data_IF_998324341300
#
_entry.id   IF_998324341300
#
_cell.length_a   1.000
_cell.length_b   1.000
_cell.length_c   1.000
_cell.angle_alpha   90.00
_cell.angle_beta   90.00
_cell.angle_gamma   90.00
#
_symmetry.space_group_name_H-M   'P 1'
#
loop_
_entity.id
_entity.type
_entity.pdbx_description
1 polymer ?
#
# COMPACT_ATOMS: atom_id res chain seq x y z
N UNK A 1 13.24 9.61 -13.31
CA UNK A 1 13.40 10.49 -12.20
C UNK A 1 12.41 12.31 -12.40
N UNK A 2 11.86 12.33 -11.40
CA UNK A 2 10.94 13.64 -11.68
C UNK A 2 11.49 14.87 -11.70
N UNK A 3 10.99 15.40 -13.33
CA UNK A 3 11.66 16.77 -13.34
C UNK A 3 11.13 18.00 -12.89
N UNK A 4 10.03 18.30 -12.09
CA UNK A 4 9.34 19.19 -11.76
C UNK A 4 9.06 19.58 -10.70
N UNK A 5 9.19 20.54 -10.04
CA UNK A 5 9.44 21.46 -8.78
C UNK A 5 7.91 20.57 -7.54
N UNK A 6 7.00 20.07 -8.43
CA UNK A 6 5.56 19.94 -8.03
C UNK A 6 5.66 18.30 -7.78
N UNK A 7 6.57 17.47 -8.95
CA UNK A 7 6.87 16.40 -9.08
C UNK A 7 7.49 15.62 -7.56
N UNK A 8 8.60 16.74 -7.42
CA UNK A 8 9.24 16.69 -6.18
C UNK A 8 8.78 16.94 -4.92
N UNK A 9 8.14 18.14 -4.61
CA UNK A 9 7.39 18.21 -3.79
C UNK A 9 6.53 17.07 -3.41
N UNK A 10 5.61 16.20 -4.71
CA UNK A 10 4.88 15.58 -4.15
C UNK A 10 5.51 14.41 -3.97
N UNK A 11 6.62 13.70 -3.93
CA UNK A 11 7.31 12.76 -3.59
C UNK A 11 8.22 13.49 -2.41
N UNK A 12 8.14 14.28 -2.14
CA UNK A 12 8.74 14.38 -0.46
C UNK A 12 7.11 14.05 0.16
N UNK A 13 6.57 14.93 -0.19
CA UNK A 13 5.16 14.11 0.88
C UNK A 13 4.55 12.61 1.20
N UNK A 14 4.80 11.94 0.28
CA UNK A 14 4.61 10.60 -0.26
C UNK A 14 6.05 10.09 0.53
N UNK A 15 6.89 10.39 0.63
CA UNK A 15 8.17 9.66 1.06
C UNK A 15 8.21 9.77 2.44
N UNK A 16 7.48 11.15 3.22
CA UNK A 16 7.67 11.54 4.42
C UNK A 16 6.35 10.92 5.16
N UNK A 17 5.62 10.82 4.62
CA UNK A 17 4.29 10.48 5.60
C UNK A 17 4.32 8.86 5.25
N UNK A 18 5.14 7.99 4.26
CA UNK A 18 5.07 6.42 4.00
C UNK A 18 6.27 5.66 4.19
N UNK A 19 7.81 6.14 4.44
CA UNK A 19 8.65 6.21 4.86
C UNK A 19 8.59 5.20 6.24
N UNK A 20 7.63 4.92 7.05
CA UNK A 20 7.66 4.43 8.60
C UNK A 20 6.85 3.10 8.10
N UNK A 21 5.78 3.43 7.25
CA UNK A 21 4.89 2.04 6.97
C UNK A 21 6.15 1.30 6.21
N UNK A 22 6.39 1.90 4.87
CA UNK A 22 7.39 1.21 4.14
C UNK A 22 8.34 0.54 4.47
N UNK A 23 9.20 1.08 5.79
CA UNK A 23 9.73 0.63 6.55
C UNK A 23 9.36 -1.19 7.37
N UNK A 24 8.52 -0.54 7.84
CA UNK A 24 7.76 -1.61 8.58
C UNK A 24 7.27 -3.15 7.77
N UNK A 25 6.99 -2.59 6.59
CA UNK A 25 6.88 -3.53 5.79
C UNK A 25 7.71 -4.33 4.97
N UNK A 26 8.96 -3.41 4.98
CA UNK A 26 10.04 -4.19 4.25
C UNK A 26 10.93 -5.12 5.36
N UNK A 27 10.66 -4.68 6.74
CA UNK A 27 10.87 -6.22 7.66
C UNK A 27 9.99 -7.19 7.87
N UNK A 28 8.40 -6.41 7.56
CA UNK A 28 7.39 -8.00 7.26
C UNK A 28 8.09 -8.96 6.30
N UNK A 29 8.52 -8.33 5.22
CA UNK A 29 9.00 -8.91 3.58
C UNK A 29 10.47 -9.80 4.32
N UNK A 30 11.25 -9.28 5.09
CA UNK A 30 12.36 -9.97 5.53
C UNK A 30 11.85 -11.41 6.56
N UNK A 31 11.13 -11.55 7.30
CA UNK A 31 10.62 -11.96 8.36
C UNK A 31 10.25 -13.24 7.63
N UNK A 32 9.23 -12.78 6.58
CA UNK A 32 8.69 -13.64 5.94
C UNK A 32 9.35 -14.25 5.21
N UNK A 33 10.56 -13.94 4.54
CA UNK A 33 11.62 -14.42 3.70
C UNK A 33 12.30 -15.46 4.32
N UNK A 34 12.68 -15.40 5.65
CA UNK A 34 13.67 -15.87 6.89
C UNK A 34 12.67 -17.46 6.89
N UNK A 35 11.81 -17.22 7.47
CA UNK A 35 10.42 -18.24 7.57
C UNK A 35 10.41 -19.15 5.98
N UNK A 36 10.21 -18.46 5.19
CA UNK A 36 10.04 -19.51 4.25
C UNK A 36 11.77 -20.32 3.88
N UNK A 37 13.24 -19.41 4.03
CA UNK A 37 14.36 -20.28 3.96
C UNK A 37 14.44 -21.23 4.72
N UNK A 38 13.81 -21.25 5.78
CA UNK A 38 14.21 -21.78 7.13
C UNK A 38 15.00 -21.89 8.12
N UNK A 39 15.47 -20.57 8.03
CA UNK A 39 16.66 -20.05 8.58
C UNK A 39 16.12 -19.76 9.87
N UNK A 40 14.87 -19.72 10.22
CA UNK A 40 13.72 -19.17 11.82
C UNK A 40 13.22 -20.36 11.77
N UNK A 41 13.85 -20.83 13.44
CA UNK A 41 12.87 -21.54 14.36
C UNK A 41 11.22 -21.90 14.11
N UNK A 42 10.90 -22.90 13.77
CA UNK A 42 9.38 -23.32 13.38
C UNK A 42 8.54 -22.41 15.12
N UNK A 43 7.76 -21.08 14.65
CA UNK A 43 7.10 -20.59 16.09
C UNK A 43 7.92 -19.67 16.92
N UNK A 44 9.47 -19.11 16.07
CA UNK A 44 9.79 -18.29 17.38
C UNK A 44 9.32 -16.89 16.14
N UNK A 45 8.78 -16.18 15.16
CA UNK A 45 8.04 -15.28 14.88
C UNK A 45 6.41 -15.83 13.85
N UNK A 46 5.81 -15.28 14.19
CA UNK A 46 4.52 -15.43 13.42
C UNK A 46 4.23 -14.73 12.23
N UNK A 47 4.04 -15.56 11.13
CA UNK A 47 3.99 -14.81 9.67
C UNK A 47 2.95 -14.04 9.33
N UNK A 48 3.49 -12.74 9.42
CA UNK A 48 2.39 -11.95 8.68
C UNK A 48 1.79 -11.87 7.29
N UNK A 49 0.57 -11.55 7.35
CA UNK A 49 -0.32 -11.86 6.15
C UNK A 49 -0.50 -10.14 6.26
N UNK A 50 -0.06 -9.77 4.75
CA UNK A 50 -0.25 -8.37 4.77
C UNK A 50 -1.53 -8.15 3.22
N UNK A 51 -2.33 -7.46 3.69
CA UNK A 51 -3.41 -7.34 2.95
C UNK A 51 -3.84 -5.24 2.30
N UNK A 52 -3.43 -5.24 1.19
CA UNK A 52 -3.60 -3.85 0.33
C UNK A 52 -4.72 -4.06 -0.40
N UNK A 53 -5.49 -2.43 -0.17
CA UNK A 53 -6.79 -1.85 -0.78
C UNK A 53 -6.65 -0.60 -1.61
N UNK A 54 -6.04 -0.58 -2.53
CA UNK A 54 -5.64 0.71 -2.93
C UNK A 54 -6.28 1.19 -4.56
N UNK A 55 -6.34 2.31 -4.78
CA UNK A 55 -6.66 2.91 -6.19
C UNK A 55 -5.55 3.72 -6.81
N UNK A 56 -4.34 2.85 -7.14
CA UNK A 56 -3.49 3.85 -7.44
C UNK A 56 -3.71 4.87 -9.09
N UNK A 57 -4.85 4.32 -9.42
CA UNK A 57 -4.98 5.19 -10.86
C UNK A 57 -5.58 6.50 -10.48
N UNK A 58 -6.32 6.62 -9.22
CA UNK A 58 -7.31 7.78 -8.98
C UNK A 58 -6.43 8.63 -8.01
N UNK A 59 -5.66 8.09 -7.41
CA UNK A 59 -4.74 8.56 -6.82
C UNK A 59 -3.35 9.49 -7.06
N UNK A 60 -3.23 8.91 -8.72
CA UNK A 60 -2.30 9.74 -9.77
C UNK A 60 -2.65 10.68 -10.23
N UNK A 61 -4.82 10.60 -10.42
CA UNK A 61 -5.23 11.56 -11.00
C UNK A 61 -5.69 12.76 -10.26
N UNK A 62 -5.69 12.50 -9.12
CA UNK A 62 -6.03 13.55 -7.98
C UNK A 62 -4.58 14.89 -7.99
N UNK A 63 -3.64 14.22 -7.96
CA UNK A 63 -2.41 14.53 -7.64
C UNK A 63 -1.70 16.31 -7.75
N UNK A 64 -2.36 16.66 -8.20
CA UNK A 64 -2.30 18.55 -8.49
C UNK A 64 -3.53 19.45 -8.25
N UNK A 65 -4.56 19.33 -8.14
CA UNK A 65 -5.52 20.07 -7.90
C UNK A 65 -6.38 20.32 -6.65
N UNK A 66 -6.07 18.76 -5.84
CA UNK A 66 -7.28 18.73 -5.01
C UNK A 66 -6.63 18.84 -3.73
N UNK A 67 -5.32 18.44 -3.12
CA UNK A 67 -4.66 18.10 -1.95
C UNK A 67 -4.65 19.48 -1.02
N UNK A 68 -5.02 20.52 -1.01
CA UNK A 68 -5.01 21.17 -0.13
C UNK A 68 -6.18 22.06 0.01
N UNK A 69 -7.40 21.92 -0.97
CA UNK A 69 -8.97 21.93 -0.85
C UNK A 69 -9.75 20.72 -0.55
N UNK A 70 -10.56 21.11 0.67
CA UNK A 70 -11.39 19.53 1.28
C UNK A 70 -12.69 20.52 -0.06
N UNK A 71 -12.61 19.74 -0.95
CA UNK A 71 -13.99 20.32 -1.97
C UNK A 71 -15.21 19.05 -1.83
N UNK A 72 -16.29 19.26 -1.43
CA UNK A 72 -17.06 18.24 -1.35
C UNK A 72 -17.19 17.17 -2.35
N UNK A 73 -17.25 17.72 -3.62
CA UNK A 73 -17.33 16.52 -4.90
C UNK A 73 -15.87 15.59 -4.92
N UNK A 74 -14.80 15.88 -4.62
CA UNK A 74 -13.13 15.69 -4.54
C UNK A 74 -13.69 14.52 -3.39
N UNK A 75 -14.00 14.76 -1.96
CA UNK A 75 -14.53 13.42 -0.95
C UNK A 75 -15.69 12.82 -1.60
N UNK A 76 -16.73 13.36 -1.77
CA UNK A 76 -17.44 12.18 -2.60
C UNK A 76 -17.14 11.34 -3.72
N UNK A 77 -15.83 11.69 -4.95
CA UNK A 77 -14.98 10.90 -5.17
C UNK A 77 -13.93 10.15 -4.66
N UNK A 78 -12.89 10.08 -4.00
CA UNK A 78 -12.46 9.33 -2.95
C UNK A 78 -13.13 8.80 -1.79
N UNK A 79 -14.38 8.66 -2.23
CA UNK A 79 -15.49 7.73 -1.20
C UNK A 79 -15.18 6.67 -1.77
N UNK A 80 -16.66 7.51 -3.07
CA UNK A 80 -16.63 6.24 -4.11
C UNK A 80 -15.78 4.96 -4.41
N UNK A 81 -14.25 5.47 -5.02
CA UNK A 81 -13.31 5.11 -5.28
C UNK A 81 -13.25 3.96 -4.00
N UNK A 82 -12.31 4.48 -3.11
CA UNK A 82 -12.32 3.75 -1.68
C UNK A 82 -13.35 2.61 -1.98
N UNK A 83 -14.78 2.66 -2.05
CA UNK A 83 -15.59 1.77 -1.75
C UNK A 83 -15.07 1.00 -3.14
N UNK A 84 -15.27 1.60 -4.11
CA UNK A 84 -14.76 0.53 -5.62
C UNK A 84 -13.91 -0.58 -4.93
N UNK A 85 -12.35 0.10 -4.54
CA UNK A 85 -11.52 -0.96 -4.45
C UNK A 85 -11.13 -1.58 -3.55
N UNK A 86 -12.30 -1.39 -2.47
CA UNK A 86 -13.14 -2.33 -0.92
C UNK A 86 -13.73 -3.70 -1.66
N UNK A 87 -14.49 -3.17 -3.00
CA UNK A 87 -15.26 -4.17 -3.49
C UNK A 87 -14.48 -5.27 -4.46
N UNK A 88 -13.63 -4.42 -5.14
CA UNK A 88 -12.65 -5.49 -6.09
C UNK A 88 -11.51 -6.18 -4.81
N UNK A 89 -11.25 -5.97 -4.12
CA UNK A 89 -10.80 -6.68 -2.86
C UNK A 89 -10.92 -7.67 -2.66
N UNK A 90 -12.75 -7.29 -1.85
CA UNK A 90 -13.43 -8.58 -1.26
C UNK A 90 -13.62 -9.46 -2.52
N UNK A 91 -13.72 -8.99 -3.70
CA UNK A 91 -14.29 -10.49 -4.72
C UNK A 91 -13.07 -11.22 -5.51
N UNK A 92 -11.68 -10.61 -5.31
CA UNK A 92 -10.46 -11.00 -5.23
C UNK A 92 -9.84 -11.78 -4.12
N UNK A 93 -10.35 -11.28 -3.06
CA UNK A 93 -8.95 -11.40 -1.63
C UNK A 93 -9.66 -11.95 -0.55
N UNK A 94 -10.84 -11.87 -0.54
CA UNK A 94 -11.76 -12.36 0.45
C UNK A 94 -11.29 -13.88 1.20
N UNK A 95 -11.02 -14.82 0.43
CA UNK A 95 -10.96 -16.04 0.86
C UNK A 95 -8.91 -15.93 1.51
N UNK A 96 -8.55 -14.85 0.48
CA UNK A 96 -7.44 -15.02 0.99
C UNK A 96 -6.62 -14.46 2.79
N UNK A 97 -7.77 -13.76 3.57
CA UNK A 97 -7.78 -13.03 4.60
C UNK A 97 -7.33 -14.42 5.58
N UNK A 98 -6.07 -13.68 6.13
CA UNK A 98 -6.13 -14.91 7.32
C UNK A 98 -5.22 -16.08 6.59
N UNK A 99 -5.25 -16.06 5.33
CA UNK A 99 -4.10 -17.23 5.21
C UNK A 99 -2.74 -17.27 4.35
N UNK A 100 -2.97 -15.97 3.41
CA UNK A 100 -1.89 -15.49 2.67
C UNK A 100 -2.21 -14.04 2.22
N UNK A 101 -1.03 -13.48 1.78
CA UNK A 101 -0.73 -11.93 1.75
C UNK A 101 -1.94 -12.21 0.51
N UNK A 102 -2.35 -10.61 0.61
CA UNK A 102 -2.87 -10.49 -1.20
C UNK A 102 -2.65 -9.59 -1.79
N UNK A 103 -1.09 -9.19 -1.43
CA UNK A 103 0.27 -8.47 -2.46
C UNK A 103 1.87 -8.99 -2.34
N UNK A 104 1.99 -9.18 -2.94
CA UNK A 104 3.90 -9.47 -3.17
C UNK A 104 4.66 -8.47 -2.62
N UNK A 105 4.94 -8.38 -1.47
CA UNK A 105 5.89 -7.46 -0.51
C UNK A 105 7.36 -7.38 -1.38
N UNK A 106 7.76 -8.70 -2.18
CA UNK A 106 9.10 -9.05 -2.43
C UNK A 106 9.24 -7.98 -3.80
N UNK A 107 7.82 -8.12 -4.36
CA UNK A 107 7.88 -7.27 -6.16
C UNK A 107 7.68 -5.90 -5.82
N UNK A 108 6.78 -5.36 -4.61
CA UNK A 108 6.66 -4.10 -4.66
C UNK A 108 8.12 -3.08 -3.86
N UNK A 109 8.97 -4.06 -3.55
CA UNK A 109 10.07 -3.15 -3.57
C UNK A 109 11.81 -3.61 -4.41
N UNK A 110 10.99 -4.25 -5.55
CA UNK A 110 11.82 -4.42 -6.28
C UNK A 110 11.93 -3.60 -7.84
#
# INVERSE_FOLDING_TARGET
MPQTAQAIQNRINENGFNTSLLRELRAISFVQRLISDGTMDGGAMKRVHVHMIADDALMNELSVATKTVAIPSVLNALKQAGQAAASAFLETHRNDVGKRSSVDLQAMFS
#
